data_IF_318704423029
#
_entry.id   IF_318704423029
#
_cell.length_a   1.000
_cell.length_b   1.000
_cell.length_c   1.000
_cell.angle_alpha   90.00
_cell.angle_beta   90.00
_cell.angle_gamma   90.00
#
_symmetry.space_group_name_H-M   'P 1'
#
loop_
_entity.id
_entity.type
_entity.pdbx_description
1 polymer ?
#
# COMPACT_ATOMS: atom_id res chain seq x y z
N UNK A 1 13.60 2.45 -7.81
CA UNK A 1 14.64 2.48 -6.52
C UNK A 1 14.82 0.99 -6.29
N UNK A 2 13.75 0.34 -7.47
CA UNK A 2 13.87 -1.69 -6.99
C UNK A 2 15.14 -1.76 -6.48
N UNK A 3 15.25 -3.64 -5.22
CA UNK A 3 16.30 -3.43 -4.71
C UNK A 3 17.52 -2.71 -4.74
N UNK A 4 17.51 -1.58 -3.61
CA UNK A 4 18.60 -1.15 -2.98
C UNK A 4 19.14 -1.11 -1.66
N UNK A 5 17.85 -2.09 -0.77
CA UNK A 5 18.32 -2.26 0.73
C UNK A 5 17.83 -0.95 1.67
N UNK A 6 17.25 -0.03 1.02
CA UNK A 6 16.64 1.41 1.42
C UNK A 6 16.29 0.88 3.18
N UNK A 7 15.98 -0.03 3.33
CA UNK A 7 15.08 -0.41 4.63
C UNK A 7 14.12 0.76 5.34
N UNK A 8 13.58 0.70 6.48
CA UNK A 8 12.89 1.90 6.99
C UNK A 8 13.17 3.12 6.92
N UNK A 9 14.76 3.44 7.49
CA UNK A 9 15.14 4.35 7.84
C UNK A 9 15.27 5.42 6.37
N UNK A 10 15.70 4.59 5.19
CA UNK A 10 15.89 5.65 4.33
C UNK A 10 14.38 5.45 3.18
N UNK A 11 13.21 4.82 3.80
CA UNK A 11 11.83 4.84 3.43
C UNK A 11 11.19 5.67 3.67
N UNK A 12 11.57 6.56 5.56
CA UNK A 12 11.78 7.46 5.95
C UNK A 12 12.27 9.17 5.50
N UNK A 13 13.18 8.78 5.14
CA UNK A 13 13.84 9.78 4.33
C UNK A 13 13.43 10.15 2.81
N UNK A 14 13.49 9.13 2.42
CA UNK A 14 12.02 9.32 0.88
C UNK A 14 11.21 9.98 1.30
N UNK A 15 10.08 9.70 2.11
CA UNK A 15 8.58 10.43 2.14
C UNK A 15 8.99 11.48 2.52
N UNK A 16 9.98 12.24 3.93
CA UNK A 16 10.09 13.63 4.34
C UNK A 16 10.52 14.55 2.75
N UNK A 17 10.93 13.73 1.94
CA UNK A 17 10.96 14.39 0.55
C UNK A 17 10.30 14.49 -0.93
N UNK A 18 9.78 13.35 -0.41
CA UNK A 18 8.35 13.38 -1.60
C UNK A 18 6.94 13.85 -1.02
N UNK A 19 6.97 14.15 -0.13
CA UNK A 19 5.91 14.78 0.13
C UNK A 19 5.30 16.01 -0.57
N UNK A 20 6.37 16.86 -1.10
CA UNK A 20 6.63 17.98 -1.62
C UNK A 20 7.02 17.90 -2.73
N UNK A 21 6.84 16.58 -3.36
CA UNK A 21 7.27 16.71 -5.18
C UNK A 21 6.63 16.56 -5.61
N UNK A 22 6.42 17.08 -6.77
CA UNK A 22 5.10 17.37 -7.80
C UNK A 22 5.67 16.78 -8.90
N UNK A 23 6.92 15.91 -9.41
CA UNK A 23 6.95 15.50 -10.32
C UNK A 23 6.87 14.42 -10.20
N UNK A 24 7.02 13.46 -9.55
CA UNK A 24 7.36 11.45 -9.78
C UNK A 24 5.70 11.30 -9.59
N UNK A 25 5.19 10.85 -10.74
CA UNK A 25 3.87 10.11 -10.78
C UNK A 25 3.85 8.43 -10.66
N UNK A 26 4.73 7.93 -10.34
CA UNK A 26 5.31 6.61 -10.50
C UNK A 26 6.74 6.43 -9.59
N UNK A 27 6.05 5.65 -8.57
CA UNK A 27 7.05 5.69 -6.92
C UNK A 27 7.43 3.68 -7.04
N UNK A 28 8.25 3.28 -7.68
CA UNK A 28 8.81 1.90 -7.76
C UNK A 28 9.78 1.35 -6.33
N UNK A 29 9.14 0.96 -5.46
CA UNK A 29 10.29 0.77 -3.98
C UNK A 29 10.27 -0.85 -3.58
N UNK A 30 9.95 -2.01 -4.96
CA UNK A 30 10.52 -3.28 -5.25
C UNK A 30 11.86 -3.80 -4.15
N UNK A 31 11.51 -4.46 -3.36
CA UNK A 31 12.56 -5.04 -2.94
C UNK A 31 13.40 -4.94 -1.69
N UNK A 32 12.90 -3.77 -0.96
CA UNK A 32 13.93 -2.66 -0.31
C UNK A 32 14.30 -2.88 1.38
N UNK A 33 13.17 -3.85 1.99
CA UNK A 33 13.07 -4.13 3.46
C UNK A 33 12.72 -2.89 3.93
N UNK A 34 11.51 -2.28 3.56
CA UNK A 34 10.91 -1.35 4.48
C UNK A 34 10.44 -1.31 5.34
N UNK A 35 9.88 -2.66 5.84
CA UNK A 35 8.94 -3.14 6.82
C UNK A 35 7.95 -2.29 7.55
N UNK A 36 7.35 -2.68 8.46
CA UNK A 36 6.07 -1.86 9.08
C UNK A 36 6.04 -0.10 9.09
N UNK A 37 7.61 -0.23 9.92
CA UNK A 37 7.61 1.40 9.96
C UNK A 37 7.79 2.56 8.57
N UNK A 38 8.60 1.86 7.53
CA UNK A 38 8.68 2.37 6.57
C UNK A 38 7.59 2.82 5.79
N UNK A 39 6.57 1.72 6.20
CA UNK A 39 5.40 1.99 5.28
C UNK A 39 4.33 2.77 6.28
N UNK A 40 4.26 2.68 7.67
CA UNK A 40 3.79 3.80 8.35
C UNK A 40 4.42 5.62 7.77
N UNK A 41 5.70 5.69 7.45
CA UNK A 41 6.39 7.11 7.00
C UNK A 41 5.63 7.20 5.51
N UNK A 42 5.48 6.18 4.47
CA UNK A 42 5.35 6.48 3.12
C UNK A 42 3.61 6.54 3.39
N UNK A 43 2.90 5.84 4.18
CA UNK A 43 1.93 6.27 4.16
C UNK A 43 1.49 7.77 4.74
N UNK A 44 2.00 8.36 5.68
CA UNK A 44 2.13 9.71 5.92
C UNK A 44 1.96 10.33 4.77
N UNK A 45 3.58 10.18 4.75
CA UNK A 45 3.50 11.38 3.13
C UNK A 45 2.18 10.82 1.96
N UNK A 46 2.43 9.96 1.91
CA UNK A 46 1.00 9.77 0.45
C UNK A 46 -0.21 10.56 1.46
N UNK A 47 -0.37 10.77 1.80
CA UNK A 47 -1.64 11.83 2.70
C UNK A 47 -1.30 13.10 2.18
N UNK A 48 -0.54 13.25 1.79
CA UNK A 48 -0.01 14.75 1.37
C UNK A 48 0.34 14.84 -0.12
N UNK A 49 0.84 13.60 -0.50
CA UNK A 49 1.46 13.92 -2.01
C UNK A 49 -0.12 13.55 -2.91
N UNK A 50 -0.06 14.69 -3.74
CA UNK A 50 -1.16 14.48 -5.00
C UNK A 50 -0.68 13.99 -6.42
N UNK A 51 0.70 13.74 -6.21
CA UNK A 51 0.91 13.04 -7.88
C UNK A 51 1.49 11.95 -7.93
N UNK A 52 1.58 11.11 -7.41
CA UNK A 52 2.23 9.45 -7.61
C UNK A 52 0.50 8.75 -7.37
N UNK A 53 0.71 8.07 -8.44
CA UNK A 53 -0.77 7.54 -9.06
C UNK A 53 0.03 5.98 -9.13
N UNK A 54 1.02 5.46 -9.38
CA UNK A 54 1.20 4.83 -9.06
C UNK A 54 2.76 3.75 -8.11
N UNK A 55 2.45 3.05 -7.17
CA UNK A 55 3.20 2.45 -6.27
C UNK A 55 3.31 1.48 -5.81
N UNK A 56 4.33 0.69 -6.47
CA UNK A 56 5.03 -0.29 -6.60
C UNK A 56 5.69 -0.69 -5.04
N UNK A 57 4.94 -1.30 -4.16
CA UNK A 57 5.39 -2.02 -2.57
C UNK A 57 6.34 -3.71 -2.57
N UNK A 58 6.10 -4.37 -3.66
CA UNK A 58 6.44 -5.63 -3.68
C UNK A 58 7.47 -5.86 -2.67
N UNK A 59 7.32 -7.15 -2.04
CA UNK A 59 8.78 -8.18 -1.61
C UNK A 59 9.16 -6.66 -0.53
N UNK A 60 8.55 -6.30 0.23
CA UNK A 60 9.14 -5.35 1.64
C UNK A 60 8.83 -5.57 2.92
N UNK A 61 8.13 -7.03 3.27
CA UNK A 61 7.64 -7.47 4.35
C UNK A 61 7.12 -6.40 5.07
N UNK A 62 6.15 -5.73 4.97
CA UNK A 62 5.17 -4.67 5.64
C UNK A 62 4.15 -5.44 6.51
N UNK A 63 4.27 -6.85 6.89
CA UNK A 63 2.95 -7.04 7.66
C UNK A 63 1.89 -6.37 7.58
N UNK A 64 0.57 -6.92 8.44
CA UNK A 64 -0.41 -6.80 8.75
C UNK A 64 -0.54 -5.50 9.31
N UNK A 65 0.66 -4.64 10.47
CA UNK A 65 0.85 -3.52 10.95
C UNK A 65 0.75 -2.10 9.25
N UNK A 66 1.83 -2.58 8.34
CA UNK A 66 1.84 -1.67 7.08
C UNK A 66 0.84 -1.79 6.62
N UNK A 67 0.16 -2.77 6.15
CA UNK A 67 -1.32 -2.77 5.27
C UNK A 67 -2.24 -2.03 6.01
N UNK A 68 -2.60 -2.32 7.29
CA UNK A 68 -3.23 -0.93 8.36
C UNK A 68 -3.00 0.10 8.46
N UNK A 69 -2.06 0.63 8.05
CA UNK A 69 -1.06 2.23 7.57
C UNK A 69 -1.61 2.57 6.36
N UNK A 70 -1.34 1.64 5.58
CA UNK A 70 -1.47 2.07 4.07
C UNK A 70 -2.95 1.90 3.42
N UNK A 71 -3.81 1.23 4.91
CA UNK A 71 -5.63 0.79 4.26
C UNK A 71 -6.02 2.22 5.10
N UNK A 72 -5.86 3.08 5.90
CA UNK A 72 -5.84 3.80 6.43
C UNK A 72 -5.73 5.28 5.81
N UNK A 73 -4.08 5.42 4.81
CA UNK A 73 -4.69 6.54 4.04
C UNK A 73 -4.71 6.61 3.01
N UNK A 74 -5.08 4.97 2.25
CA UNK A 74 -5.77 5.10 0.84
C UNK A 74 -7.76 5.01 1.09
N UNK A 75 -7.90 5.06 2.16
CA UNK A 75 -9.35 5.75 2.45
C UNK A 75 -9.99 7.21 2.32
N UNK A 76 -8.99 7.59 2.51
CA UNK A 76 -8.73 9.40 1.78
C UNK A 76 -7.97 9.92 0.94
N UNK A 77 -7.17 8.93 0.54
CA UNK A 77 -6.23 9.26 -1.04
C UNK A 77 -6.71 9.29 -2.27
N UNK A 78 -6.86 10.31 -3.24
CA UNK A 78 -7.91 10.14 -4.46
C UNK A 78 -6.62 10.63 -5.60
N UNK A 79 -5.32 9.87 -5.21
CA UNK A 79 -4.34 10.09 -6.52
C UNK A 79 -3.84 8.66 -6.82
N UNK A 80 -3.87 7.74 -5.81
CA UNK A 80 -3.03 6.06 -6.09
C UNK A 80 -4.14 5.16 -6.95
N UNK A 81 -4.56 4.89 -8.02
CA UNK A 81 -4.80 4.34 -9.15
C UNK A 81 -4.13 2.77 -9.10
N UNK A 82 -2.95 2.78 -9.15
CA UNK A 82 -2.20 1.74 -9.41
C UNK A 82 -1.54 0.68 -7.56
N UNK A 83 -1.53 0.10 -7.02
CA UNK A 83 -1.13 -0.50 -5.93
C UNK A 83 -0.38 -1.84 -6.03
N UNK A 84 0.75 -2.34 -6.02
CA UNK A 84 1.42 -3.49 -6.38
C UNK A 84 1.78 -3.73 -4.30
N UNK A 85 1.46 -4.61 -3.77
CA UNK A 85 2.01 -5.19 -2.33
C UNK A 85 1.75 -6.89 -2.23
N UNK A 86 2.17 -7.33 -3.50
CA UNK A 86 2.61 -8.95 -3.72
C UNK A 86 4.11 -9.33 -2.78
N UNK A 87 3.71 -10.22 -2.31
CA UNK A 87 4.62 -11.19 -0.80
C UNK A 87 5.00 -9.86 0.38
N UNK A 88 4.52 -9.25 0.81
CA UNK A 88 4.40 -8.24 1.84
C UNK A 88 4.10 -8.76 3.08
N UNK A 89 3.31 -10.32 2.96
CA UNK A 89 3.22 -10.71 4.73
C UNK A 89 2.17 -9.91 5.58
N UNK A 90 1.29 -9.84 4.55
CA UNK A 90 -0.25 -9.05 4.88
C UNK A 90 -1.04 -9.83 5.86
N UNK A 91 -0.70 -11.26 5.78
CA UNK A 91 -1.74 -12.20 6.58
C UNK A 91 -3.29 -11.67 6.50
N UNK A 92 -4.31 -12.36 7.21
CA UNK A 92 -5.80 -12.34 6.89
C UNK A 92 -5.87 -11.26 7.59
N UNK A 93 -5.13 -10.71 9.01
CA UNK A 93 -5.61 -9.34 9.42
C UNK A 93 -5.46 -8.37 8.54
N UNK A 94 -4.39 -8.14 7.58
CA UNK A 94 -3.99 -7.32 7.03
C UNK A 94 -5.15 -7.16 5.98
N UNK A 95 -5.58 -8.40 5.48
CA UNK A 95 -6.57 -8.09 4.31
C UNK A 95 -8.11 -7.67 4.90
N UNK A 96 -8.35 -7.92 6.28
CA UNK A 96 -9.54 -7.17 6.69
C UNK A 96 -9.36 -5.50 6.26
N UNK A 97 -8.47 -4.97 7.03
CA UNK A 97 -8.18 -3.81 6.65
C UNK A 97 -7.90 -3.11 5.00
N UNK A 98 -7.44 -3.80 4.11
CA UNK A 98 -7.39 -3.82 2.50
C UNK A 98 -8.77 -3.86 2.13
N UNK A 99 -9.53 -4.89 2.59
CA UNK A 99 -11.38 -4.53 2.40
C UNK A 99 -11.97 -3.77 2.49
N UNK A 100 -12.21 -3.23 4.46
CA UNK A 100 -12.56 -2.23 4.46
C UNK A 100 -12.22 -0.83 3.96
N UNK A 101 -10.84 -1.13 3.37
CA UNK A 101 -10.44 0.26 2.43
C UNK A 101 -10.94 0.36 1.31
N UNK A 102 -11.05 -0.71 0.70
CA UNK A 102 -11.68 -0.70 -0.80
C UNK A 102 -13.45 -0.93 -1.15
N UNK A 103 -14.17 -0.64 0.28
CA UNK A 103 -15.55 -0.42 0.56
C UNK A 103 -15.78 0.95 0.05
N UNK A 104 -14.63 1.69 0.74
CA UNK A 104 -14.63 3.24 0.45
C UNK A 104 -14.15 3.98 -0.65
N UNK A 105 -13.04 3.47 -0.97
CA UNK A 105 -11.85 3.96 -1.78
C UNK A 105 -12.38 3.83 -3.37
N UNK A 106 -12.46 5.26 -4.14
CA UNK A 106 -13.23 5.05 -5.54
C UNK A 106 -11.97 5.62 -6.50
N UNK A 107 -10.90 5.56 -6.31
CA UNK A 107 -10.08 6.10 -6.86
C UNK A 107 -8.71 4.82 -7.56
N UNK A 108 -8.79 3.72 -6.42
CA UNK A 108 -8.00 2.68 -6.67
C UNK A 108 -8.20 1.35 -7.70
N UNK A 109 -7.49 1.63 -9.41
CA UNK A 109 -8.41 0.09 -10.06
C UNK A 109 -7.32 -0.48 -9.83
N UNK A 110 -6.46 -0.87 -9.48
CA UNK A 110 -5.49 -2.12 -9.40
C UNK A 110 -4.99 -2.39 -8.36
N UNK A 111 -5.64 -3.27 -7.88
CA UNK A 111 -4.38 -3.74 -6.63
C UNK A 111 -3.73 -5.34 -6.69
N UNK A 112 -2.27 -5.37 -6.67
CA UNK A 112 -2.05 -6.84 -6.49
C UNK A 112 -1.77 -6.92 -5.06
N UNK A 113 -2.34 -7.90 -4.45
CA UNK A 113 -2.04 -8.43 -3.36
C UNK A 113 -1.87 -10.42 -3.08
N UNK A 114 -1.13 -10.74 -4.57
CA UNK A 114 -0.80 -12.07 -4.44
C UNK A 114 0.26 -12.60 -3.46
N UNK A 115 0.78 -13.19 -3.19
CA UNK A 115 1.29 -13.75 -2.15
C UNK A 115 1.61 -13.47 -0.98
N UNK A 116 0.23 -13.25 -0.48
CA UNK A 116 0.67 -12.33 1.03
C UNK A 116 -0.21 -12.88 2.38
N UNK A 117 -0.28 -14.52 1.74
CA UNK A 117 -0.75 -15.45 3.35
C UNK A 117 -2.03 -14.87 3.88
N UNK A 118 -3.05 -14.36 3.12
CA UNK A 118 -3.91 -14.08 3.65
C UNK A 118 -5.06 -15.48 4.32
N UNK A 119 -5.30 -16.68 3.66
CA UNK A 119 -6.17 -17.15 4.27
C UNK A 119 -7.08 -17.35 3.72
N UNK A 120 -8.13 -18.28 4.19
CA UNK A 120 -9.31 -18.30 4.10
C UNK A 120 -10.21 -17.19 4.40
N UNK A 121 -9.51 -16.95 5.70
CA UNK A 121 -10.53 -15.86 6.03
C UNK A 121 -10.31 -14.27 5.88
N UNK A 122 -9.24 -14.04 5.03
CA UNK A 122 -8.99 -12.97 4.54
C UNK A 122 -9.28 -12.91 3.30
N UNK A 123 -9.73 -13.86 2.13
CA UNK A 123 -10.07 -14.20 1.14
C UNK A 123 -11.80 -13.72 0.93
N UNK A 124 -12.33 -14.34 2.31
CA UNK A 124 -13.77 -14.26 2.33
C UNK A 124 -14.00 -12.31 2.80
N UNK A 125 -13.05 -11.85 3.26
CA UNK A 125 -13.14 -10.45 3.52
C UNK A 125 -13.54 -9.92 2.68
N UNK A 126 -12.17 -10.02 1.56
CA UNK A 126 -11.85 -9.31 0.19
C UNK A 126 -13.02 -9.72 -0.72
N UNK A 127 -13.62 -10.91 -1.02
CA UNK A 127 -14.60 -11.36 -1.48
C UNK A 127 -16.48 -10.65 -1.11
N UNK A 128 -16.40 -10.23 0.06
CA UNK A 128 -17.98 -9.72 0.53
C UNK A 128 -17.11 -8.22 -0.05
N UNK A 129 -15.71 -7.16 0.22
CA UNK A 129 -16.01 -6.33 -0.52
C UNK A 129 -16.59 -6.15 -1.98
N UNK A 130 -15.64 -7.10 -2.67
CA UNK A 130 -16.43 -6.81 -4.35
C UNK A 130 -17.41 -6.85 -4.18
N UNK A 131 -18.27 -7.92 -3.63
CA UNK A 131 -19.69 -6.98 -4.42
C UNK A 131 -20.28 -5.57 -3.99
N UNK A 132 -19.70 -4.51 -2.85
CA UNK A 132 -20.18 -3.51 -3.03
C UNK A 132 -19.12 -2.53 -3.76
N UNK A 133 -17.44 -2.82 -4.18
CA UNK A 133 -16.85 -1.65 -4.85
C UNK A 133 -16.98 -2.06 -6.47
N UNK A 134 -17.72 -0.96 -7.00
CA UNK A 134 -17.26 -0.23 -8.22
C UNK A 134 -16.25 -0.34 -9.15
N UNK A 135 -15.42 -0.06 -8.33
CA UNK A 135 -13.85 0.70 -9.25
C UNK A 135 -12.58 -0.21 -9.02
N UNK A 136 -12.45 -1.35 -8.79
CA UNK A 136 -10.94 -2.00 -8.92
C UNK A 136 -11.52 -3.60 -9.22
#
# INVERSE_FOLDING_TARGET
LGYNDIGAAGAKDLAMKLEKNTTIHTLDLYGNDIREAGAKDLAIMLEKNTTIHTLNLNSNHMGSAGAKDLAIMLEKNTTIHTLNLYNNHIGAAGAKYLATMLEKNTTLHTLDVNSNHMGSAGAKDLAMMLEKNTTI
#
